data_IF_434889361531
#
_entry.id   IF_434889361531
#
_cell.length_a   1.000
_cell.length_b   1.000
_cell.length_c   1.000
_cell.angle_alpha   90.00
_cell.angle_beta   90.00
_cell.angle_gamma   90.00
#
_symmetry.space_group_name_H-M   'P 1'
#
loop_
_entity.id
_entity.type
_entity.pdbx_description
1 polymer ?
#
# COMPACT_ATOMS: atom_id res chain seq x y z
N UNK A 1 1.57 7.88 -0.72
CA UNK A 1 0.48 8.22 -0.63
C UNK A 1 -0.50 7.55 0.76
N UNK A 2 -1.26 8.68 1.26
CA UNK A 2 -1.96 8.22 2.49
C UNK A 2 -3.20 7.89 1.84
N UNK A 3 -3.78 6.66 2.66
CA UNK A 3 -5.06 6.08 2.39
C UNK A 3 -5.52 6.35 4.11
N UNK A 4 -6.90 7.23 4.08
CA UNK A 4 -7.28 7.22 5.16
C UNK A 4 -8.75 6.62 4.79
N UNK A 5 -9.39 5.81 5.81
CA UNK A 5 -10.53 4.87 5.78
C UNK A 5 -11.08 5.22 6.90
N UNK A 6 -12.10 5.44 7.06
CA UNK A 6 -13.62 5.80 8.28
C UNK A 6 -14.31 4.47 8.59
N UNK A 7 -14.32 3.55 7.76
CA UNK A 7 -15.23 2.44 8.43
C UNK A 7 -14.14 1.18 7.87
N UNK A 8 -13.68 0.20 9.02
CA UNK A 8 -13.50 -0.69 8.56
C UNK A 8 -13.69 -1.88 7.46
N UNK A 9 -15.15 -1.82 7.33
CA UNK A 9 -15.58 -2.59 6.24
C UNK A 9 -15.57 -1.99 4.99
N UNK A 10 -15.08 -0.92 4.62
CA UNK A 10 -14.33 0.19 3.69
C UNK A 10 -13.49 -0.27 3.38
N UNK A 11 -12.12 -0.57 4.55
CA UNK A 11 -10.97 -0.56 4.27
C UNK A 11 -10.55 -1.63 3.72
N UNK A 12 -10.68 -2.80 3.80
CA UNK A 12 -10.61 -4.17 2.53
C UNK A 12 -11.14 -3.72 1.26
N UNK A 13 -11.85 -3.18 1.01
CA UNK A 13 -12.15 -2.90 -0.65
C UNK A 13 -11.47 -2.07 -1.07
N UNK A 14 -11.05 -0.63 -0.45
CA UNK A 14 -10.66 0.63 -0.46
C UNK A 14 -9.32 0.04 -0.67
N UNK A 15 -8.44 -0.67 0.32
CA UNK A 15 -7.12 -0.96 0.37
C UNK A 15 -6.84 -1.66 -0.77
N UNK A 16 -7.41 -3.09 -1.12
CA UNK A 16 -7.52 -3.82 -1.82
C UNK A 16 -7.11 -3.09 -3.88
N UNK A 17 -8.49 -2.00 -3.68
CA UNK A 17 -7.95 -1.24 -4.98
C UNK A 17 -6.83 -0.44 -5.17
N UNK A 18 -6.30 0.31 -3.99
CA UNK A 18 -5.13 1.28 -3.99
C UNK A 18 -4.02 0.21 -4.12
N UNK A 19 -4.22 -0.86 -3.36
CA UNK A 19 -2.64 -1.47 -3.52
C UNK A 19 -3.09 -2.22 -5.10
N UNK A 20 -3.74 -2.60 -5.60
CA UNK A 20 -3.89 -2.85 -6.96
C UNK A 20 -3.21 -1.96 -7.77
N UNK A 21 -3.74 -0.49 -7.94
CA UNK A 21 -3.26 0.49 -8.38
C UNK A 21 -1.62 0.94 -8.31
N UNK A 22 -1.11 0.79 -6.60
CA UNK A 22 0.49 0.45 -6.81
C UNK A 22 1.25 -0.33 -6.75
N UNK A 23 0.53 -1.84 -7.46
CA UNK A 23 0.79 -2.60 -8.00
C UNK A 23 1.02 -2.36 -9.23
N UNK A 24 0.28 -2.39 -9.99
CA UNK A 24 0.52 -1.62 -11.47
C UNK A 24 1.44 -0.99 -11.59
N UNK A 25 1.49 0.49 -10.85
CA UNK A 25 2.25 1.51 -10.88
C UNK A 25 4.12 0.44 -10.84
N UNK A 26 4.07 -0.19 -9.47
CA UNK A 26 5.53 -0.95 -9.10
C UNK A 26 6.19 -1.56 -10.14
N UNK A 27 4.85 -2.44 -10.88
CA UNK A 27 5.27 -3.18 -11.95
C UNK A 27 5.64 -2.46 -13.58
N UNK A 28 4.88 -1.29 -13.28
CA UNK A 28 5.23 -0.16 -14.33
C UNK A 28 6.80 0.49 -13.99
N UNK A 29 7.41 0.60 -12.90
CA UNK A 29 8.23 0.83 -12.25
C UNK A 29 9.39 -0.09 -12.36
N UNK A 30 9.21 -1.24 -12.16
CA UNK A 30 10.30 -2.56 -12.11
C UNK A 30 11.50 -2.10 -10.88
N UNK A 31 11.04 -1.10 -10.26
CA UNK A 31 12.65 -0.64 -9.23
C UNK A 31 12.30 -0.70 -8.05
N UNK A 32 11.05 -0.87 -7.47
CA UNK A 32 10.75 -0.69 -5.69
C UNK A 32 9.85 -1.76 -6.06
N UNK A 33 9.93 -2.56 -4.56
CA UNK A 33 8.43 -3.05 -3.76
C UNK A 33 7.66 -2.15 -2.69
N UNK A 34 6.32 -2.39 -2.42
CA UNK A 34 5.13 -1.82 -2.13
C UNK A 34 5.11 -1.79 -0.61
N UNK A 35 5.13 -0.69 0.01
CA UNK A 35 5.05 -0.54 1.42
C UNK A 35 4.33 -0.14 2.25
N UNK A 36 3.57 -0.67 3.25
CA UNK A 36 2.55 -0.25 3.48
C UNK A 36 2.48 -0.21 5.20
N UNK A 37 2.32 1.29 5.73
CA UNK A 37 2.49 1.46 6.76
C UNK A 37 1.68 2.02 7.49
N UNK A 38 0.88 0.93 8.35
CA UNK A 38 -0.09 1.71 9.57
C UNK A 38 0.09 2.41 10.61
N UNK A 39 -0.55 4.06 10.27
CA UNK A 39 -0.25 4.89 11.55
C UNK A 39 -1.35 5.08 12.69
N UNK A 40 -2.50 4.22 12.26
CA UNK A 40 -4.05 3.61 13.17
C UNK A 40 -5.14 3.45 12.40
N UNK A 41 -5.86 3.24 13.62
CA UNK A 41 -7.74 2.57 12.46
C UNK A 41 -7.66 3.34 11.60
N UNK A 42 -7.83 2.74 10.24
CA UNK A 42 -8.32 3.00 9.17
C UNK A 42 -6.78 4.70 8.36
N UNK A 43 -6.25 4.15 9.10
CA UNK A 43 -5.13 5.21 8.44
C UNK A 43 -3.76 4.55 7.95
N UNK A 44 -3.57 4.40 6.75
CA UNK A 44 -2.49 3.68 6.41
C UNK A 44 -2.27 4.54 5.10
N UNK A 45 -0.66 4.38 4.88
CA UNK A 45 0.23 4.95 3.80
C UNK A 45 0.65 3.96 3.60
N UNK A 46 0.79 3.78 1.85
CA UNK A 46 1.31 3.44 0.80
C UNK A 46 2.29 3.98 0.19
N UNK A 47 3.35 3.37 0.06
CA UNK A 47 4.48 4.03 -0.77
C UNK A 47 5.45 3.27 -1.60
N UNK A 48 6.08 3.35 -2.29
CA UNK A 48 7.47 2.51 -3.05
C UNK A 48 8.40 2.52 -2.82
N UNK A 49 8.83 1.46 -2.10
CA UNK A 49 10.45 1.62 -1.05
C UNK A 49 11.10 0.91 -1.80
N UNK A 50 12.50 1.42 -1.97
CA UNK A 50 13.79 0.42 -2.50
C UNK A 50 13.72 -0.60 -1.58
N UNK A 51 13.42 -0.23 -0.32
CA UNK A 51 13.61 -1.40 1.08
C UNK A 51 12.97 -2.66 1.30
N UNK A 52 11.76 -2.69 0.02
CA UNK A 52 11.12 -3.57 -0.09
C UNK A 52 11.53 -4.39 -1.48
N UNK A 53 12.31 -5.30 -2.04
CA UNK A 53 12.14 -5.72 -2.93
C UNK A 53 10.79 -5.70 -3.97
N UNK A 54 11.26 -5.66 -5.44
CA UNK A 54 10.12 -5.62 -6.30
C UNK A 54 9.53 -7.03 -6.12
N UNK A 55 8.49 -6.88 -6.56
CA UNK A 55 7.48 -7.98 -6.12
C UNK A 55 6.84 -8.17 -4.94
N UNK A 56 7.42 -7.76 -3.49
CA UNK A 56 7.23 -7.82 -2.31
C UNK A 56 6.42 -6.56 -1.88
N UNK A 57 5.14 -7.31 -1.05
CA UNK A 57 4.45 -5.90 -0.37
C UNK A 57 4.70 -6.32 1.42
N UNK A 58 5.18 -5.19 1.68
CA UNK A 58 5.57 -5.34 3.19
C UNK A 58 4.58 -4.30 3.59
N UNK A 59 4.01 -4.73 4.72
CA UNK A 59 3.11 -4.46 5.73
C UNK A 59 3.47 -4.25 7.36
N UNK A 60 4.18 -2.54 7.45
CA UNK A 60 5.01 -1.76 8.98
C UNK A 60 3.89 -1.51 9.84
N UNK A 61 3.21 -2.39 11.01
CA UNK A 61 2.35 -2.58 11.76
C UNK A 61 3.19 -1.81 12.87
#
# INVERSE_FOLDING_TARGET
MEVVVHHAREVDQTLNSRVREFQARALAQRTAGILVTKHGPGRFTIELSHDVPFGYTHEKA
#
